data_IF_038234621564
#
_entry.id   IF_038234621564
#
_cell.length_a   1.000
_cell.length_b   1.000
_cell.length_c   1.000
_cell.angle_alpha   90.00
_cell.angle_beta   90.00
_cell.angle_gamma   90.00
#
_symmetry.space_group_name_H-M   'P 1'
#
loop_
_entity.id
_entity.type
_entity.pdbx_description
1 polymer ?
#
# COMPACT_ATOMS: atom_id res chain seq x y z
N UNK A 1 13.73 -3.32 19.21
CA UNK A 1 13.75 -4.63 18.32
C UNK A 1 12.40 -5.17 18.62
N UNK A 2 11.24 -4.81 17.65
CA UNK A 2 9.83 -5.21 17.67
C UNK A 2 9.72 -6.44 16.71
N UNK A 3 8.64 -7.67 16.58
CA UNK A 3 7.58 -8.38 16.19
C UNK A 3 6.87 -7.22 15.92
N UNK A 4 6.17 -7.18 14.87
CA UNK A 4 4.67 -6.19 14.45
C UNK A 4 3.93 -7.23 14.10
N UNK A 5 4.45 -8.52 12.91
CA UNK A 5 3.49 -9.64 12.16
C UNK A 5 3.80 -10.83 12.40
N UNK A 6 3.10 -11.82 11.92
CA UNK A 6 3.32 -12.95 11.94
C UNK A 6 2.27 -13.86 11.48
N UNK A 7 2.44 -14.55 10.50
CA UNK A 7 1.67 -15.25 9.64
C UNK A 7 2.29 -16.93 9.34
N UNK A 8 1.46 -17.94 9.38
CA UNK A 8 1.72 -19.47 8.74
C UNK A 8 1.22 -19.41 7.44
N UNK A 9 2.25 -19.95 6.65
CA UNK A 9 2.07 -20.46 5.26
C UNK A 9 0.60 -21.22 5.20
N UNK A 10 -0.25 -21.28 4.36
CA UNK A 10 -1.36 -22.11 4.07
C UNK A 10 -0.90 -23.50 4.22
N UNK A 11 -0.14 -23.65 4.07
CA UNK A 11 0.39 -25.75 4.20
C UNK A 11 1.17 -25.61 5.75
N UNK A 12 1.39 -24.96 6.43
CA UNK A 12 1.48 -24.97 7.76
C UNK A 12 3.37 -25.10 7.80
N UNK A 13 3.72 -25.15 6.92
CA UNK A 13 5.19 -25.11 7.08
C UNK A 13 6.17 -24.08 7.12
N UNK A 14 5.82 -23.19 7.09
CA UNK A 14 6.70 -21.71 7.01
C UNK A 14 6.05 -20.63 7.72
N UNK A 15 6.67 -19.67 8.62
CA UNK A 15 6.40 -18.84 9.19
C UNK A 15 7.09 -17.20 8.65
N UNK A 16 6.41 -16.58 7.83
CA UNK A 16 6.29 -15.31 7.88
C UNK A 16 6.80 -13.90 8.82
N UNK A 17 7.57 -13.24 9.15
CA UNK A 17 7.86 -12.54 10.37
C UNK A 17 8.00 -11.27 10.04
N UNK A 18 7.61 -10.46 10.58
CA UNK A 18 8.14 -8.51 10.39
C UNK A 18 7.65 -8.13 11.39
N UNK A 19 8.90 -6.79 11.59
CA UNK A 19 8.41 -5.91 12.73
C UNK A 19 9.72 -4.60 12.40
N UNK A 20 10.46 -4.62 13.64
CA UNK A 20 11.87 -3.55 13.35
C UNK A 20 12.83 -4.08 13.74
N UNK A 21 12.80 -5.58 14.18
CA UNK A 21 14.05 -5.87 14.58
C UNK A 21 15.16 -6.12 13.20
N UNK A 22 16.37 -6.10 13.75
CA UNK A 22 17.65 -5.90 12.76
C UNK A 22 18.71 -7.00 12.58
N UNK A 23 17.84 -8.22 13.26
CA UNK A 23 18.45 -9.57 12.97
C UNK A 23 17.86 -10.51 14.08
N UNK A 24 17.80 -11.98 13.04
CA UNK A 24 16.52 -12.74 13.84
C UNK A 24 17.53 -14.00 14.13
N UNK A 25 18.08 -14.88 15.40
CA UNK A 25 19.05 -15.75 14.81
C UNK A 25 20.36 -15.54 15.09
N UNK A 26 20.53 -14.18 15.44
CA UNK A 26 21.97 -13.98 14.83
C UNK A 26 22.11 -13.60 13.54
N UNK A 27 21.15 -13.44 12.75
CA UNK A 27 21.32 -13.25 11.20
C UNK A 27 20.52 -11.95 10.91
N UNK A 28 21.01 -11.08 10.15
CA UNK A 28 20.75 -9.64 9.07
C UNK A 28 20.35 -9.81 7.82
N UNK A 29 20.36 -10.97 6.93
CA UNK A 29 20.21 -11.48 5.92
C UNK A 29 20.38 -12.49 6.05
N UNK A 30 18.13 -13.58 5.43
CA UNK A 30 17.41 -12.92 5.82
C UNK A 30 17.64 -12.09 7.73
N UNK A 31 16.70 -11.49 7.93
CA UNK A 31 16.29 -11.33 9.71
C UNK A 31 16.35 -9.41 9.84
N UNK A 32 16.59 -8.68 8.60
CA UNK A 32 16.38 -7.50 8.98
C UNK A 32 14.85 -6.78 8.95
N UNK A 33 13.92 -6.82 9.31
CA UNK A 33 12.70 -6.55 9.32
C UNK A 33 12.09 -7.70 8.97
N UNK A 34 12.28 -8.36 8.27
CA UNK A 34 11.34 -9.72 7.63
C UNK A 34 12.78 -10.76 7.54
N UNK A 35 11.70 -11.66 8.25
CA UNK A 35 12.18 -13.04 7.80
C UNK A 35 11.35 -14.31 7.84
N UNK A 36 11.53 -15.29 7.26
CA UNK A 36 10.83 -16.43 6.88
C UNK A 36 11.72 -17.50 7.74
N UNK A 37 10.72 -18.45 8.55
CA UNK A 37 11.07 -19.38 9.14
C UNK A 37 10.46 -20.63 9.28
N UNK A 38 11.09 -22.04 9.67
CA UNK A 38 10.48 -23.14 9.12
C UNK A 38 9.48 -23.25 10.63
N UNK A 39 8.62 -23.55 10.31
CA UNK A 39 7.23 -23.79 11.52
C UNK A 39 7.43 -24.71 12.72
N UNK A 40 8.59 -25.38 12.31
CA UNK A 40 8.46 -26.70 13.28
C UNK A 40 9.44 -26.17 13.83
N UNK A 41 11.24 -26.23 13.76
CA UNK A 41 12.26 -25.98 13.69
C UNK A 41 12.43 -24.54 14.32
N UNK A 42 11.51 -23.49 13.54
CA UNK A 42 12.07 -22.01 13.97
C UNK A 42 13.60 -21.45 13.43
N UNK A 43 14.06 -22.47 12.36
CA UNK A 43 15.57 -21.85 11.46
C UNK A 43 14.96 -21.02 10.62
N UNK A 44 16.00 -20.36 10.26
CA UNK A 44 16.02 -19.16 9.02
C UNK A 44 15.90 -20.07 7.82
N UNK A 45 14.81 -19.81 7.01
CA UNK A 45 14.72 -20.13 5.56
C UNK A 45 15.18 -19.08 4.72
N UNK A 46 15.65 -19.39 3.12
CA UNK A 46 16.23 -18.07 2.57
C UNK A 46 14.90 -17.59 2.03
N UNK A 47 15.40 -15.54 2.24
CA UNK A 47 14.33 -14.91 1.90
C UNK A 47 15.10 -13.66 1.34
N UNK A 48 15.37 -14.32 -0.19
CA UNK A 48 16.05 -13.40 -0.99
C UNK A 48 15.85 -11.72 -1.27
N UNK A 49 14.23 -11.71 -0.98
CA UNK A 49 13.45 -10.23 -0.90
C UNK A 49 14.16 -9.59 0.11
N UNK A 50 14.71 -10.12 1.37
CA UNK A 50 14.98 -9.11 2.18
C UNK A 50 16.53 -8.59 1.97
N UNK A 51 17.11 -8.94 1.08
CA UNK A 51 17.77 -8.42 0.21
C UNK A 51 18.08 -7.02 -0.10
N UNK A 52 16.45 -7.13 -0.53
CA UNK A 52 15.93 -5.68 -1.42
C UNK A 52 15.31 -5.09 -0.50
N UNK A 53 14.07 -5.50 0.13
CA UNK A 53 13.17 -4.60 1.38
C UNK A 53 14.24 -4.94 2.89
N UNK A 54 14.62 -3.78 2.88
CA UNK A 54 15.04 -3.60 4.18
C UNK A 54 14.77 -2.51 5.06
N UNK A 55 13.55 -2.57 5.67
CA UNK A 55 13.02 -1.64 6.95
C UNK A 55 13.06 -2.36 8.27
N UNK A 56 14.19 -1.98 9.13
CA UNK A 56 13.97 -2.07 10.55
C UNK A 56 14.65 -0.84 11.13
N UNK A 57 14.72 -1.09 12.71
CA UNK A 57 15.32 -0.30 13.26
C UNK A 57 14.53 1.03 14.07
N UNK A 58 15.15 1.75 14.20
CA UNK A 58 14.08 2.94 14.97
C UNK A 58 13.14 3.71 13.78
N UNK A 59 13.79 3.70 12.79
CA UNK A 59 13.25 4.66 11.64
C UNK A 59 12.62 3.96 10.56
N UNK A 60 12.32 2.12 11.04
CA UNK A 60 11.62 1.71 9.65
C UNK A 60 11.14 0.50 10.24
N UNK A 61 10.12 -0.52 9.57
CA UNK A 61 9.61 -1.61 10.34
C UNK A 61 8.75 -2.02 9.04
N UNK A 62 8.94 -3.31 8.98
CA UNK A 62 7.75 -4.05 8.46
C UNK A 62 6.28 -4.37 9.22
N UNK A 63 5.19 -3.43 9.27
CA UNK A 63 4.20 -3.18 9.93
C UNK A 63 3.33 -4.90 10.07
N UNK A 64 2.95 -5.06 8.88
CA UNK A 64 2.02 -6.15 8.60
C UNK A 64 2.32 -7.17 7.40
N UNK A 65 2.06 -7.92 8.26
CA UNK A 65 2.50 -9.76 7.23
C UNK A 65 1.11 -10.29 6.51
N UNK A 66 0.78 -10.58 5.66
CA UNK A 66 -0.44 -11.27 5.36
C UNK A 66 0.16 -12.20 4.37
N UNK A 67 -0.87 -13.23 4.48
CA UNK A 67 -0.13 -14.54 3.37
C UNK A 67 -1.48 -15.14 2.54
N UNK A 68 -1.39 -16.03 1.52
CA UNK A 68 -2.19 -16.24 0.50
C UNK A 68 -1.51 -17.85 0.14
N UNK A 69 -1.38 -18.39 -0.98
CA UNK A 69 -1.16 -20.00 -1.47
C UNK A 69 0.07 -19.67 -2.14
N UNK A 70 0.26 -18.57 -2.90
CA UNK A 70 1.61 -18.16 -3.65
C UNK A 70 2.23 -17.41 -2.81
N UNK A 71 2.33 -17.04 -1.76
CA UNK A 71 2.84 -16.26 -1.21
C UNK A 71 2.77 -15.40 -0.30
N UNK A 72 3.55 -14.49 0.10
CA UNK A 72 3.16 -13.98 1.22
C UNK A 72 3.45 -11.90 0.80
N UNK A 73 2.76 -10.97 2.07
CA UNK A 73 3.35 -9.55 1.47
C UNK A 73 3.58 -9.35 2.95
N UNK A 74 4.17 -7.75 2.64
CA UNK A 74 4.91 -7.17 4.22
C UNK A 74 4.06 -5.85 4.05
N UNK A 75 4.26 -4.68 4.59
CA UNK A 75 3.98 -3.11 4.49
C UNK A 75 5.02 -2.63 5.11
N UNK A 76 5.07 -1.44 4.70
CA UNK A 76 6.60 -0.96 4.92
C UNK A 76 6.03 0.35 5.84
N UNK A 77 6.90 0.44 6.45
CA UNK A 77 7.79 2.04 6.98
C UNK A 77 8.65 2.59 7.24
N UNK A 78 8.67 4.37 6.71
CA UNK A 78 10.39 4.66 7.05
C UNK A 78 10.13 6.10 7.07
N UNK A 79 10.88 6.38 8.14
CA UNK A 79 11.03 7.64 8.23
C UNK A 79 12.59 7.96 7.72
N UNK A 80 14.15 7.16 7.18
CA UNK A 80 14.98 7.23 6.69
C UNK A 80 15.26 6.02 5.81
N UNK A 81 16.02 6.54 4.68
CA UNK A 81 16.52 5.53 3.82
C UNK A 81 17.57 4.82 4.30
N UNK A 82 18.24 5.77 5.55
CA UNK A 82 18.96 4.50 5.65
C UNK A 82 19.16 3.63 6.43
N UNK A 83 18.07 3.34 6.80
CA UNK A 83 17.16 2.30 8.21
C UNK A 83 15.89 1.41 6.96
N UNK A 84 15.47 2.21 5.93
CA UNK A 84 14.04 1.29 5.53
C UNK A 84 14.49 1.84 4.54
N UNK A 85 14.09 1.25 3.14
CA UNK A 85 13.81 1.69 2.13
C UNK A 85 12.28 0.96 0.92
N UNK A 86 11.55 0.44 1.81
CA UNK A 86 10.07 1.26 1.44
C UNK A 86 8.91 1.73 2.04
N UNK A 87 8.41 2.86 1.67
CA UNK A 87 6.97 2.98 2.04
C UNK A 87 5.88 2.60 1.04
N UNK A 88 5.24 1.34 1.56
CA UNK A 88 4.00 0.90 0.71
C UNK A 88 4.00 -0.88 0.78
N UNK A 89 3.67 -1.65 0.21
CA UNK A 89 3.51 -3.14 0.37
C UNK A 89 3.95 -3.80 -1.06
N UNK A 90 4.27 -4.91 -0.49
CA UNK A 90 5.35 -6.23 -1.48
C UNK A 90 4.59 -7.48 -1.63
N UNK A 91 5.21 -8.24 -2.34
CA UNK A 91 4.72 -9.26 -2.42
C UNK A 91 5.87 -10.35 -2.72
N UNK A 92 5.87 -10.86 -2.33
CA UNK A 92 7.21 -12.59 -2.24
C UNK A 92 6.63 -13.38 -1.89
N UNK A 93 7.13 -15.01 -3.27
CA UNK A 93 6.63 -16.23 -3.40
C UNK A 93 7.27 -16.43 -2.10
N UNK A 94 7.13 -18.16 -1.51
CA UNK A 94 6.99 -18.87 -0.67
C UNK A 94 8.48 -19.44 -0.97
N UNK A 95 9.38 -19.31 -1.98
CA UNK A 95 10.68 -19.14 -2.15
C UNK A 95 11.77 -17.96 -1.18
N UNK A 96 11.05 -17.16 -1.27
CA UNK A 96 11.13 -15.60 -0.26
C UNK A 96 12.00 -14.56 -1.63
N UNK A 97 11.25 -14.56 -3.11
CA UNK A 97 11.63 -14.20 -4.30
C UNK A 97 10.34 -12.78 -3.92
N UNK A 98 10.96 -11.38 -4.48
CA UNK A 98 10.29 -10.69 -4.58
C UNK A 98 9.64 -10.96 -5.56
N UNK A 99 8.13 -10.69 -6.08
CA UNK A 99 7.23 -10.34 -7.03
C UNK A 99 6.82 -9.67 -7.64
N UNK A 100 6.46 -8.51 -6.72
CA UNK A 100 5.82 -6.95 -7.12
C UNK A 100 6.10 -6.42 -5.82
N UNK A 101 6.32 -5.01 -5.88
CA UNK A 101 6.19 -3.91 -4.80
C UNK A 101 5.51 -2.74 -4.97
N UNK A 102 4.83 -2.46 -4.65
CA UNK A 102 4.15 -0.82 -4.46
C UNK A 102 4.52 0.44 -3.91
N UNK A 103 5.42 0.97 -4.51
CA UNK A 103 6.13 1.73 -3.58
C UNK A 103 5.24 3.71 -3.96
N UNK A 104 4.49 3.57 -3.45
CA UNK A 104 3.28 5.05 -3.50
C UNK A 104 3.50 5.61 -1.87
N UNK A 105 4.25 6.80 -1.76
CA UNK A 105 4.76 7.34 -0.71
C UNK A 105 3.78 7.74 0.06
N UNK A 106 4.69 7.10 1.50
CA UNK A 106 3.83 7.55 2.62
C UNK A 106 3.55 5.66 3.30
N UNK A 107 3.78 5.72 4.60
CA UNK A 107 3.77 4.47 5.28
C UNK A 107 2.33 4.11 5.14
N UNK A 108 2.58 2.35 4.72
CA UNK A 108 1.49 0.86 4.75
C UNK A 108 1.53 0.70 6.00
N UNK A 109 0.45 0.52 6.88
CA UNK A 109 0.19 0.09 8.25
C UNK A 109 -0.46 -1.66 8.27
N UNK A 110 -1.27 -1.84 6.98
CA UNK A 110 -2.11 -3.56 7.23
C UNK A 110 -1.96 -3.74 5.75
N UNK A 111 -2.66 -4.73 5.45
CA UNK A 111 -2.84 -5.43 3.73
C UNK A 111 -3.63 -6.96 3.81
N UNK A 112 -4.26 -6.86 3.58
CA UNK A 112 -5.42 -7.79 2.90
C UNK A 112 -5.40 -8.41 1.39
N UNK A 113 -4.91 -9.08 1.14
CA UNK A 113 -5.04 -10.33 -0.29
C UNK A 113 -6.31 -10.66 -0.45
N UNK A 114 -6.73 -10.69 -1.35
CA UNK A 114 -7.53 -11.69 -2.35
C UNK A 114 -7.05 -12.23 -3.50
N UNK A 115 -7.76 -13.05 -4.13
CA UNK A 115 -7.27 -13.68 -5.49
C UNK A 115 -7.03 -12.89 -6.48
N UNK A 116 -7.74 -11.27 -6.61
CA UNK A 116 -7.58 -10.75 -7.68
C UNK A 116 -7.02 -9.08 -7.24
N UNK A 117 -7.06 -8.90 -6.27
CA UNK A 117 -6.64 -7.43 -5.70
C UNK A 117 -5.82 -7.64 -4.08
N UNK A 118 -5.32 -6.21 -3.77
CA UNK A 118 -5.42 -6.20 -2.18
C UNK A 118 -5.36 -4.96 -1.70
N UNK A 119 -5.76 -5.17 -0.74
CA UNK A 119 -6.35 -4.02 0.24
C UNK A 119 -5.28 -3.31 0.92
N UNK A 120 -5.03 -2.58 1.25
CA UNK A 120 -3.91 -1.50 1.96
C UNK A 120 -4.81 -0.46 2.93
N UNK A 121 -4.43 -0.45 3.75
CA UNK A 121 -4.43 1.13 4.69
C UNK A 121 -2.85 1.77 4.99
N UNK A 122 -3.11 3.23 4.38
CA UNK A 122 -1.81 3.95 4.60
C UNK A 122 -2.41 5.36 4.56
N UNK A 123 -1.21 6.30 4.59
CA UNK A 123 -0.99 7.72 4.60
C UNK A 123 -0.50 8.04 3.16
N UNK A 124 -0.95 7.07 1.92
CA UNK A 124 -0.48 7.14 0.67
C UNK A 124 -0.22 8.82 -0.09
N UNK A 125 0.62 9.30 -0.52
CA UNK A 125 0.58 10.96 -0.82
C UNK A 125 0.69 10.83 -2.52
N UNK A 126 1.50 10.09 -3.10
CA UNK A 126 2.27 9.80 -4.11
C UNK A 126 2.51 8.22 -4.61
N UNK A 127 2.26 7.86 -5.78
CA UNK A 127 1.88 6.79 -6.65
C UNK A 127 2.46 6.82 -8.40
N UNK A 128 3.27 8.60 -8.35
CA UNK A 128 3.40 8.81 -10.00
C UNK A 128 4.25 7.69 -10.56
N UNK A 129 4.82 7.01 -9.80
CA UNK A 129 6.07 6.04 -10.38
C UNK A 129 5.46 4.97 -11.15
N UNK A 130 4.48 4.93 -10.68
CA UNK A 130 3.42 3.13 -11.03
C UNK A 130 2.18 4.05 -12.01
N UNK A 131 2.22 5.06 -12.29
CA UNK A 131 1.20 5.83 -13.16
C UNK A 131 0.02 6.10 -12.25
N UNK A 132 -0.16 6.12 -10.79
CA UNK A 132 -1.56 6.76 -10.18
C UNK A 132 -1.05 7.99 -9.44
N UNK A 133 -1.93 8.40 -8.64
CA UNK A 133 -1.47 10.15 -7.98
C UNK A 133 -0.65 10.37 -7.99
N UNK A 134 -0.41 12.08 -8.10
CA UNK A 134 0.48 12.94 -7.79
C UNK A 134 0.28 13.72 -6.54
N UNK A 135 1.28 13.82 -5.55
CA UNK A 135 1.72 14.93 -5.04
C UNK A 135 0.27 15.90 -5.21
N UNK A 136 -0.46 16.14 -4.35
CA UNK A 136 -1.27 17.63 -3.93
C UNK A 136 -1.55 17.90 -2.69
N UNK A 137 -2.16 19.07 -2.86
CA UNK A 137 -1.70 20.04 -1.24
C UNK A 137 -3.69 20.59 -1.32
N UNK A 138 -4.03 20.30 0.03
CA UNK A 138 -4.97 20.79 0.62
C UNK A 138 -5.06 22.69 0.57
N UNK A 139 -5.91 22.81 0.54
CA UNK A 139 -5.94 24.53 0.74
C UNK A 139 -5.16 24.88 2.31
N UNK A 140 -5.29 24.05 2.97
CA UNK A 140 -4.21 23.98 4.45
C UNK A 140 -2.96 24.05 3.99
N UNK A 141 -2.42 23.82 2.88
CA UNK A 141 -0.93 23.47 2.70
C UNK A 141 -0.29 22.02 3.31
N UNK A 142 -0.90 21.22 3.95
CA UNK A 142 -0.79 19.78 4.51
C UNK A 142 -1.24 19.00 2.67
N UNK A 143 -0.42 17.71 3.25
CA UNK A 143 -0.68 16.25 1.63
C UNK A 143 -1.90 16.14 1.67
N UNK A 144 -2.45 16.01 0.65
CA UNK A 144 -3.73 14.92 0.67
C UNK A 144 -3.30 13.71 0.74
N UNK A 145 -3.66 13.03 1.46
CA UNK A 145 -3.76 11.94 1.96
C UNK A 145 -4.32 10.90 1.70
N UNK A 146 -3.92 9.52 0.81
CA UNK A 146 -4.84 8.58 1.35
C UNK A 146 -4.98 7.49 1.97
N UNK A 147 -6.00 7.23 2.56
CA UNK A 147 -6.41 6.59 3.86
C UNK A 147 -6.30 4.90 3.61
N UNK A 148 -6.15 4.45 2.42
CA UNK A 148 -6.14 3.37 2.44
C UNK A 148 -5.80 3.59 0.36
N UNK A 149 -6.36 1.82 -0.41
CA UNK A 149 -5.58 1.87 -1.80
C UNK A 149 -6.33 0.33 -1.62
N UNK A 150 -6.58 0.43 -3.30
CA UNK A 150 -6.66 -1.05 -3.72
C UNK A 150 -6.02 -1.37 -5.07
N UNK A 151 -4.90 -2.54 -5.06
CA UNK A 151 -4.26 -2.77 -6.11
C UNK A 151 -4.79 -3.91 -6.53
N UNK A 152 -4.06 -4.77 -8.00
CA UNK A 152 -4.22 -5.60 -8.38
C UNK A 152 -3.38 -6.74 -7.84
N UNK A 153 -3.57 -7.51 -7.54
CA UNK A 153 -2.41 -9.15 -7.05
C UNK A 153 -1.78 -9.47 -8.42
N UNK A 154 -1.32 -8.69 -9.23
CA UNK A 154 -0.30 -9.05 -10.20
C UNK A 154 0.40 -8.09 -10.55
N UNK A 155 1.73 -8.81 -11.25
CA UNK A 155 2.75 -7.51 -11.44
C UNK A 155 2.90 -7.01 -12.86
N UNK A 156 1.72 -5.96 -13.09
CA UNK A 156 1.49 -5.60 -14.04
C UNK A 156 1.82 -4.18 -14.37
N UNK A 157 2.56 -3.53 -13.83
CA UNK A 157 3.12 -2.14 -13.90
C UNK A 157 4.36 -2.32 -13.76
N UNK A 158 4.80 -1.94 -14.74
CA UNK A 158 6.76 -1.71 -14.15
C UNK A 158 6.91 -0.45 -14.31
N UNK A 159 7.77 -0.28 -12.68
CA UNK A 159 7.49 1.29 -11.76
C UNK A 159 8.61 1.99 -12.88
N UNK A 160 8.49 3.72 -12.85
CA UNK A 160 8.60 4.47 -13.84
C UNK A 160 10.20 4.78 -12.65
N UNK A 161 10.77 5.99 -13.59
CA UNK A 161 11.79 6.59 -12.55
C UNK A 161 11.57 7.16 -11.44
N UNK A 162 12.16 7.03 -10.20
CA UNK A 162 12.09 8.07 -8.94
C UNK A 162 12.78 9.35 -9.46
N UNK A 163 11.86 10.14 -8.80
CA UNK A 163 12.29 11.54 -8.48
C UNK A 163 13.38 11.54 -7.64
N UNK A 164 13.90 13.14 -7.62
CA UNK A 164 14.74 13.14 -6.41
C UNK A 164 14.39 13.81 -4.97
N UNK A 165 13.29 13.18 -4.51
CA UNK A 165 12.56 13.37 -3.48
C UNK A 165 13.04 13.06 -2.22
N UNK A 166 13.87 11.93 -2.13
CA UNK A 166 14.79 11.56 -1.03
C UNK A 166 14.24 9.94 -0.43
N UNK A 167 13.40 9.08 -1.91
CA UNK A 167 12.90 7.96 -1.73
C UNK A 167 13.72 7.24 -2.85
N UNK A 168 13.43 5.82 -2.08
CA UNK A 168 14.39 4.84 -2.38
C UNK A 168 14.03 4.69 -3.73
N UNK A 169 14.43 4.74 -5.21
CA UNK A 169 14.49 4.11 -6.35
C UNK A 169 14.57 2.85 -6.92
N UNK A 170 13.11 2.91 -7.18
CA UNK A 170 12.69 1.41 -7.59
C UNK A 170 12.18 1.26 -8.98
N UNK A 171 12.67 2.24 -9.84
CA UNK A 171 12.50 1.88 -11.14
C UNK A 171 12.84 0.85 -11.52
N UNK A 172 12.30 0.38 -12.39
CA UNK A 172 12.24 -1.20 -13.82
C UNK A 172 11.62 -2.18 -12.51
N UNK A 173 11.30 -2.18 -11.44
CA UNK A 173 10.94 -3.40 -10.72
C UNK A 173 9.55 -3.33 -11.24
N UNK A 174 9.02 -4.28 -10.82
CA UNK A 174 7.14 -4.97 -11.11
C UNK A 174 6.66 -4.36 -9.72
N UNK A 175 5.29 -3.80 -10.23
CA UNK A 175 4.18 -3.11 -9.22
C UNK A 175 2.93 -3.64 -9.89
N UNK A 176 1.95 -4.18 -8.52
CA UNK A 176 0.69 -4.20 -8.95
C UNK A 176 0.23 -2.85 -9.70
N UNK A 177 -1.18 -2.97 -10.19
CA UNK A 177 -1.68 -1.59 -10.82
C UNK A 177 -2.52 -1.08 -9.86
N UNK A 178 -2.37 0.32 -9.66
CA UNK A 178 -4.14 1.05 -8.88
C UNK A 178 -5.33 0.59 -9.09
N UNK A 179 -5.85 0.28 -8.38
CA UNK A 179 -7.82 0.45 -8.70
C UNK A 179 -7.99 1.55 -8.61
N UNK A 180 -8.96 2.48 -8.86
CA UNK A 180 -9.51 3.47 -8.47
C UNK A 180 -10.50 3.44 -7.02
N UNK A 181 -9.88 3.63 -5.58
CA UNK A 181 -10.33 3.40 -4.46
C UNK A 181 -9.82 4.18 -3.44
N UNK A 182 -10.42 4.55 -2.92
CA UNK A 182 -9.59 5.15 -2.16
C UNK A 182 -10.42 6.16 -1.04
N UNK A 183 -10.87 5.69 0.07
CA UNK A 183 -11.75 5.45 1.17
C UNK A 183 -11.77 6.97 1.79
N UNK A 184 -12.34 7.90 2.07
CA UNK A 184 -12.12 9.31 2.00
C UNK A 184 -12.67 9.27 3.71
N UNK A 185 -11.82 9.36 4.41
CA UNK A 185 -11.56 9.15 6.19
C UNK A 185 -11.07 10.14 6.68
N UNK A 186 -12.06 11.04 7.29
CA UNK A 186 -11.92 11.88 8.38
C UNK A 186 -10.30 12.00 9.43
N UNK A 187 -9.21 12.20 9.46
CA UNK A 187 -7.98 12.10 10.17
C UNK A 187 -8.33 12.24 11.92
N UNK A 188 -8.17 10.98 12.73
CA UNK A 188 -8.14 11.08 14.09
C UNK A 188 -7.14 12.06 15.00
N UNK A 189 -6.91 11.79 16.07
CA UNK A 189 -6.11 12.08 16.94
C UNK A 189 -6.18 11.44 18.29
N UNK A 190 -6.41 10.07 18.36
CA UNK A 190 -6.19 9.27 18.89
C UNK A 190 -4.77 9.22 19.56
N UNK A 191 -4.44 8.65 18.55
CA UNK A 191 -3.11 8.13 18.57
C UNK A 191 -1.42 9.47 18.71
N UNK A 192 -2.33 10.63 18.13
CA UNK A 192 -1.26 11.39 17.86
C UNK A 192 -1.12 11.70 16.70
N UNK A 193 -0.91 10.69 15.75
CA UNK A 193 -0.01 10.46 15.19
C UNK A 193 -1.42 10.94 13.53
N UNK A 194 -2.44 11.85 13.92
CA UNK A 194 -3.24 12.36 12.88
C UNK A 194 -3.30 10.83 11.61
N UNK A 195 -3.70 10.07 11.79
CA UNK A 195 -3.95 8.90 11.12
C UNK A 195 -5.48 8.76 10.91
N UNK A 196 -5.75 8.26 9.68
CA UNK A 196 -7.44 7.52 9.46
C UNK A 196 -7.16 5.84 10.09
N UNK A 197 -6.81 5.12 9.15
CA UNK A 197 -7.33 3.69 8.96
C UNK A 197 -5.65 2.87 9.38
N UNK A 198 -6.02 1.95 10.10
CA UNK A 198 -4.73 1.25 10.97
C UNK A 198 -4.93 -0.41 10.54
N UNK A 199 -5.99 -0.11 10.43
CA UNK A 199 -6.18 -2.09 10.14
C UNK A 199 -7.58 -2.16 8.70
N UNK A 200 -7.05 -3.15 8.14
CA UNK A 200 -8.13 -3.49 7.02
C UNK A 200 -8.32 -5.46 6.80
N UNK A 201 -9.33 -5.75 6.66
CA UNK A 201 -10.23 -7.25 6.35
C UNK A 201 -10.84 -7.08 5.89
N UNK A 202 -11.10 -8.06 5.11
CA UNK A 202 -12.25 -8.65 4.03
C UNK A 202 -12.74 -9.83 4.18
N UNK A 203 -14.40 -9.88 3.86
CA UNK A 203 -14.62 -10.87 3.67
C UNK A 203 -15.14 -11.12 1.95
N UNK A 204 -15.88 -11.98 1.55
CA UNK A 204 -16.48 -12.30 0.19
C UNK A 204 -17.03 -10.71 -0.29
N UNK A 205 -17.74 -10.37 0.85
CA UNK A 205 -18.71 -9.07 0.25
C UNK A 205 -18.73 -7.73 0.90
N UNK A 206 -17.69 -8.02 1.92
CA UNK A 206 -17.06 -6.42 2.33
C UNK A 206 -15.35 -6.39 2.88
N UNK A 207 -15.22 -5.25 2.55
CA UNK A 207 -14.24 -4.72 3.22
C UNK A 207 -14.52 -3.57 4.48
N UNK A 208 -13.16 -4.06 5.57
CA UNK A 208 -13.74 -3.43 6.86
C UNK A 208 -12.41 -2.86 6.98
N UNK A 209 -12.68 -1.43 7.66
CA UNK A 209 -11.21 -0.71 8.30
C UNK A 209 -11.69 -0.61 9.48
N UNK A 210 -10.27 -0.67 10.17
CA UNK A 210 -10.35 0.06 11.30
C UNK A 210 -9.25 1.23 12.06
N UNK A 211 -9.60 1.74 12.63
CA UNK A 211 -8.44 2.59 13.08
C UNK A 211 -9.25 3.63 14.25
N UNK A 212 -8.46 5.24 13.56
CA UNK A 212 -8.27 6.06 14.69
C UNK A 212 -9.40 7.64 13.98
N UNK A 213 -10.37 7.34 12.89
CA UNK A 213 -10.55 8.23 11.96
C UNK A 213 -12.13 8.61 12.79
N UNK A 214 -12.56 9.88 12.47
CA UNK A 214 -14.05 10.43 12.49
C UNK A 214 -14.81 10.18 12.35
N UNK A 215 -14.81 10.56 10.55
CA UNK A 215 -15.44 10.48 9.51
C UNK A 215 -15.05 9.20 8.82
N UNK A 216 -16.69 8.72 7.69
CA UNK A 216 -16.41 8.55 6.21
C UNK A 216 -17.23 8.78 5.06
N UNK A 217 -16.54 9.07 4.16
CA UNK A 217 -17.88 9.53 3.17
C UNK A 217 -18.35 11.28 3.38
N UNK A 218 -17.39 11.62 4.36
CA UNK A 218 -18.48 13.05 4.85
C UNK A 218 -19.47 12.63 6.11
N UNK A 219 -19.45 11.38 6.76
CA UNK A 219 -20.86 11.42 7.52
C UNK A 219 -19.77 11.22 8.70
N UNK A 220 -20.69 11.37 10.16
CA UNK A 220 -19.73 11.06 11.42
C UNK A 220 -19.91 9.57 11.74
N UNK A 221 -18.36 9.18 11.50
CA UNK A 221 -17.97 7.83 11.77
C UNK A 221 -16.77 7.04 12.35
N UNK A 222 -16.76 6.46 13.75
CA UNK A 222 -15.77 6.66 14.42
C UNK A 222 -15.31 4.92 14.34
N UNK A 223 -13.72 4.98 13.99
CA UNK A 223 -12.83 3.59 14.59
C UNK A 223 -13.10 2.51 13.92
N UNK A 224 -14.38 2.17 12.96
CA UNK A 224 -15.05 1.01 12.20
C UNK A 224 -15.65 1.45 11.20
N UNK A 225 -15.35 0.96 9.77
CA UNK A 225 -16.28 1.40 8.40
C UNK A 225 -16.37 0.30 8.07
N UNK A 226 -17.72 -0.30 7.33
CA UNK A 226 -17.75 -1.33 6.13
C UNK A 226 -17.89 -0.63 4.86
N UNK A 227 -17.03 -0.84 3.51
CA UNK A 227 -17.33 -0.84 2.63
C UNK A 227 -17.95 -2.48 1.64
N UNK A 228 -18.48 -2.13 0.79
CA UNK A 228 -19.40 -3.43 -0.28
C UNK A 228 -17.52 -3.08 -1.05
N UNK A 229 -17.46 -4.79 -1.44
CA UNK A 229 -16.30 -5.32 -1.86
C UNK A 229 -16.60 -4.75 -3.50
N UNK A 230 -17.97 -5.23 -4.14
CA UNK A 230 -18.79 -5.21 -5.19
C UNK A 230 -19.17 -3.79 -5.33
N UNK A 231 -18.07 -2.68 -6.29
CA UNK A 231 -18.32 -1.94 -6.49
C UNK A 231 -17.53 -0.94 -5.68
N UNK A 232 -16.74 -1.12 -4.99
CA UNK A 232 -15.61 -0.65 -4.01
C UNK A 232 -14.24 -0.83 -5.09
N UNK A 233 -14.65 -1.68 -6.06
CA UNK A 233 -13.27 -1.80 -7.17
C UNK A 233 -13.72 -2.23 -8.47
N UNK A 234 -14.88 -2.09 -8.88
CA UNK A 234 -16.02 -2.40 -9.78
C UNK A 234 -16.05 -1.72 -11.15
N UNK A 235 -15.92 -0.20 -10.57
CA UNK A 235 -15.81 0.79 -11.71
C UNK A 235 -14.75 2.30 -11.56
N UNK A 236 -13.76 2.17 -12.56
CA UNK A 236 -12.90 3.17 -12.36
C UNK A 236 -13.82 4.31 -12.69
N UNK A 237 -13.87 5.02 -11.21
CA UNK A 237 -14.48 6.75 -11.58
C UNK A 237 -13.43 7.11 -11.52
N UNK A 238 -12.99 8.59 -13.09
CA UNK A 238 -11.93 9.57 -12.81
C UNK A 238 -12.11 10.38 -11.70
N UNK A 239 -11.22 10.60 -10.79
CA UNK A 239 -10.97 11.05 -9.27
C UNK A 239 -11.82 12.80 -9.83
N UNK A 240 -11.67 13.32 -10.88
CA UNK A 240 -12.26 14.76 -11.31
C UNK A 240 -13.52 14.12 -11.64
N UNK A 241 -14.28 14.96 -10.84
CA UNK A 241 -15.71 14.60 -11.12
C UNK A 241 -16.40 16.46 -11.15
N UNK A 242 -17.48 16.30 -12.36
CA UNK A 242 -17.91 17.84 -12.69
C UNK A 242 -17.08 18.95 -13.14
N UNK A 243 -17.13 20.01 -12.16
CA UNK A 243 -16.35 21.19 -12.84
C UNK A 243 -14.45 20.62 -12.47
N UNK A 244 -14.04 20.02 -11.44
CA UNK A 244 -13.74 19.90 -11.44
C UNK A 244 -12.53 19.05 -12.69
N UNK A 245 -12.99 18.64 -13.65
CA UNK A 245 -12.90 17.75 -14.97
C UNK A 245 -12.35 19.21 -15.76
N UNK A 246 -13.10 20.77 -15.95
CA UNK A 246 -12.89 21.87 -16.68
C UNK A 246 -12.59 21.28 -18.24
N UNK A 247 -14.17 20.58 -18.37
CA UNK A 247 -14.51 20.09 -19.28
C UNK A 247 -14.98 21.16 -20.21
N UNK A 248 -14.51 21.30 -21.22
CA UNK A 248 -14.94 22.53 -22.58
C UNK A 248 -15.26 21.56 -23.64
N UNK A 249 -16.23 22.45 -24.62
CA UNK A 249 -16.36 21.32 -25.65
C UNK A 249 -16.33 22.88 -26.90
N UNK A 250 -15.94 22.39 -28.07
CA UNK A 250 -15.53 23.54 -28.84
C UNK A 250 -15.95 22.72 -30.40
N UNK A 251 -16.31 23.79 -31.77
CA UNK A 251 -16.72 23.24 -32.42
C UNK A 251 -16.19 23.50 -33.51
N UNK A 252 -15.24 22.75 -34.00
CA UNK A 252 -14.67 23.17 -35.29
C UNK A 252 -15.11 23.04 -36.72
N UNK A 253 -15.58 22.74 -36.97
CA UNK A 253 -16.36 22.94 -38.35
C UNK A 253 -17.99 21.97 -37.78
N UNK A 254 -18.52 21.86 -39.44
CA UNK A 254 -19.42 21.00 -39.37
C UNK A 254 -18.84 19.20 -38.87
N UNK A 255 -20.28 19.26 -38.15
CA UNK A 255 -19.51 17.62 -38.00
C UNK A 255 -18.77 17.11 -36.49
N UNK A 256 -18.07 17.98 -36.54
CA UNK A 256 -16.35 17.91 -35.77
C UNK A 256 -16.74 18.90 -34.53
N UNK A 257 -16.45 18.18 -33.20
CA UNK A 257 -16.30 18.93 -32.07
C UNK A 257 -15.00 18.49 -31.61
N UNK A 258 -14.03 19.23 -30.95
CA UNK A 258 -12.97 18.99 -30.22
C UNK A 258 -13.23 19.25 -28.31
N UNK A 259 -13.54 18.22 -27.54
CA UNK A 259 -13.40 17.83 -26.22
C UNK A 259 -12.09 18.09 -25.33
N UNK A 260 -12.30 19.03 -24.82
CA UNK A 260 -10.56 19.34 -23.57
C UNK A 260 -11.21 18.98 -22.58
N UNK A 261 -10.60 18.44 -21.58
CA UNK A 261 -10.33 18.30 -20.25
C UNK A 261 -9.32 18.21 -19.29
N UNK A 262 -9.22 18.19 -18.18
CA UNK A 262 -7.79 18.06 -17.42
C UNK A 262 -7.70 16.91 -17.10
N UNK A 263 -6.29 16.28 -17.30
CA UNK A 263 -6.07 14.77 -17.44
C UNK A 263 -6.75 14.12 -16.04
N UNK A 264 -7.32 13.08 -15.99
CA UNK A 264 -7.21 12.03 -14.64
C UNK A 264 -6.75 11.04 -14.79
N UNK A 265 -6.70 10.46 -13.45
CA UNK A 265 -5.81 9.10 -13.92
C UNK A 265 -6.78 8.11 -13.24
N UNK A 266 -6.48 6.87 -13.49
CA UNK A 266 -7.66 5.64 -12.89
C UNK A 266 -7.20 4.42 -13.01
#
# INVERSE_FOLDING_TARGET
AQVYGLRVSPDGTKVVVGGSFQAINGSSNPGYGLALLDATTAQLLPTPVNSQIRNAGRYGAIYDVAVDDNGFYGTGYSMSISEANIEGVFKADWNGQLIWLEPCHGDTYSVYPTASEVYVTNHAHSCQTIGGFADTRLPSGHLDYKAGLALTNSPDVTIGTQGTDGYYDWSGYKSPDILDWYPNLGLGTFTGQYQAAWDVTATQDYLLLAGEFISADGKPQQGLVRYPRRGATATHAPEGTGADLGATIKADGPGTVTASFNPTWD
#
